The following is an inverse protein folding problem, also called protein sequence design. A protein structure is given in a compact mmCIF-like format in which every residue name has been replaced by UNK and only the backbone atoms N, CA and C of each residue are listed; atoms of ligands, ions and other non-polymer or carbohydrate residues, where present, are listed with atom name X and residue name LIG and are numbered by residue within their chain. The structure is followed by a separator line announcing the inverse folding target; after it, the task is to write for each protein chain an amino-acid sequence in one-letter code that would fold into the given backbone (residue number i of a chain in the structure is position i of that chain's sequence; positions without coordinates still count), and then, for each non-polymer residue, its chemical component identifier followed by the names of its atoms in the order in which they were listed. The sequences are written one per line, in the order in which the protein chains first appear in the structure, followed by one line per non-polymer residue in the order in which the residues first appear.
data_IF_605687744840
#
_entry.id   IF_605687744840
#
_cell.length_a   1.000
_cell.length_b   1.000
_cell.length_c   1.000
_cell.angle_alpha   90.00
_cell.angle_beta   90.00
_cell.angle_gamma   90.00
#
_symmetry.space_group_name_H-M   'P 1'
#
loop_
_entity.id
_entity.type
_entity.pdbx_description
1 polymer ?
#
# COMPACT_ATOMS: atom_id res chain seq x y z
N UNK A 1 1.01 12.07 -17.61
CA UNK A 1 2.32 11.36 -16.68
C UNK A 1 2.28 9.95 -16.86
N UNK A 2 3.64 9.15 -17.22
CA UNK A 2 3.99 7.92 -17.94
C UNK A 2 4.17 7.32 -16.19
N UNK A 3 3.40 6.45 -15.87
CA UNK A 3 3.48 5.65 -14.99
C UNK A 3 4.47 4.23 -15.22
N UNK A 4 5.66 4.47 -14.14
CA UNK A 4 6.82 3.53 -14.20
C UNK A 4 5.81 2.15 -14.82
N UNK A 5 6.73 1.77 -15.78
CA UNK A 5 6.53 0.89 -16.54
C UNK A 5 6.56 -0.47 -15.85
N UNK A 6 7.10 -1.01 -14.62
CA UNK A 6 7.07 -2.00 -13.70
C UNK A 6 5.69 -1.82 -12.97
N UNK A 7 5.30 -0.76 -12.51
CA UNK A 7 3.95 0.05 -11.92
C UNK A 7 2.78 -0.54 -12.78
N UNK A 8 2.92 -0.54 -13.82
CA UNK A 8 2.22 -0.69 -15.10
C UNK A 8 1.38 -1.91 -15.26
N UNK A 9 2.54 -3.20 -15.08
CA UNK A 9 2.13 -4.80 -14.96
C UNK A 9 1.80 -4.78 -13.24
N UNK A 10 2.09 -4.28 -12.55
CA UNK A 10 1.56 -4.40 -10.83
C UNK A 10 0.01 -4.16 -11.01
N UNK A 11 -0.01 -2.53 -12.00
CA UNK A 11 -2.15 -2.66 -11.51
C UNK A 11 -2.69 -3.48 -12.15
N UNK A 12 -3.75 -3.78 -11.69
CA UNK A 12 -4.89 -4.58 -12.59
C UNK A 12 -5.73 -3.64 -13.22
N UNK A 13 -5.70 -3.50 -14.60
CA UNK A 13 -6.60 -2.75 -15.31
C UNK A 13 -7.70 -3.21 -15.22
N UNK A 14 -8.50 -4.04 -14.28
CA UNK A 14 -9.57 -4.10 -14.14
C UNK A 14 -10.52 -3.64 -13.72
N UNK A 15 -9.88 -3.14 -12.54
CA UNK A 15 -10.74 -2.44 -11.05
C UNK A 15 -9.93 -1.47 -10.88
N UNK A 16 -10.18 0.03 -11.66
CA UNK A 16 -9.80 0.93 -11.27
C UNK A 16 -10.45 2.15 -10.91
N UNK A 17 -10.50 2.96 -9.90
CA UNK A 17 -11.44 4.16 -9.69
C UNK A 17 -11.06 5.49 -9.68
N UNK A 18 -11.37 6.14 -10.26
CA UNK A 18 -10.64 7.59 -10.66
C UNK A 18 -11.59 8.01 -9.29
N UNK A 19 -11.06 9.50 -9.07
CA UNK A 19 -11.95 10.08 -7.87
C UNK A 19 -12.67 11.41 -8.90
N UNK A 20 -13.38 11.76 -8.51
CA UNK A 20 -14.44 12.94 -9.03
C UNK A 20 -14.27 14.11 -7.98
N UNK A 21 -13.68 14.01 -7.03
CA UNK A 21 -13.68 15.15 -5.86
C UNK A 21 -12.51 14.78 -5.07
N UNK A 22 -11.97 15.76 -4.15
CA UNK A 22 -10.45 15.82 -3.80
C UNK A 22 -10.87 14.97 -2.50
N UNK A 23 -9.86 14.58 -2.37
CA UNK A 23 -9.66 13.33 -0.52
C UNK A 23 -9.96 14.23 0.37
N UNK A 24 -11.10 14.28 1.48
CA UNK A 24 -10.51 14.77 3.33
C UNK A 24 -9.15 14.58 3.47
N UNK A 25 -8.46 13.71 2.93
CA UNK A 25 -7.36 12.88 3.96
C UNK A 25 -5.70 13.01 2.67
N UNK A 26 -5.89 12.64 1.96
CA UNK A 26 -4.99 13.46 1.10
C UNK A 26 -5.06 14.38 0.53
N UNK A 27 -4.94 15.56 1.48
CA UNK A 27 -4.60 17.25 1.54
C UNK A 27 -2.86 17.46 1.08
N UNK A 28 -2.65 18.78 0.62
CA UNK A 28 -1.49 19.17 0.36
C UNK A 28 -0.59 18.58 1.42
N UNK A 29 -1.01 19.36 2.67
CA UNK A 29 -0.58 19.50 4.07
C UNK A 29 0.19 18.22 4.34
N UNK A 30 -0.78 17.03 3.98
CA UNK A 30 -0.43 15.55 4.24
C UNK A 30 0.62 15.28 3.30
N UNK A 31 0.50 15.42 1.66
CA UNK A 31 2.18 15.36 1.36
C UNK A 31 3.26 16.04 1.35
N UNK A 32 3.01 17.00 1.87
CA UNK A 32 4.05 18.04 2.13
C UNK A 32 4.67 17.41 3.48
N UNK A 33 4.25 17.63 4.34
CA UNK A 33 4.09 16.25 6.00
C UNK A 33 5.05 15.27 5.54
N UNK A 34 3.92 14.02 4.88
CA UNK A 34 5.15 13.32 4.52
C UNK A 34 5.68 13.31 3.43
N UNK A 35 6.28 14.21 2.80
CA UNK A 35 7.23 14.02 1.82
C UNK A 35 7.29 13.44 0.65
N UNK A 36 6.07 12.86 0.17
CA UNK A 36 5.28 11.98 -1.03
C UNK A 36 5.68 13.28 -2.38
N UNK A 37 6.52 12.52 -3.48
CA UNK A 37 6.23 13.00 -4.44
C UNK A 37 6.49 12.25 -6.15
N UNK A 38 6.70 11.39 -5.65
CA UNK A 38 6.98 10.07 -6.99
C UNK A 38 5.62 9.36 -7.60
N UNK A 39 4.88 9.33 -6.61
CA UNK A 39 4.00 8.07 -6.22
C UNK A 39 2.62 8.96 -5.97
N UNK A 40 2.90 10.41 -5.43
CA UNK A 40 1.68 10.96 -4.91
C UNK A 40 0.41 10.70 -5.86
N UNK A 41 0.50 10.73 -6.92
CA UNK A 41 -1.03 10.67 -7.70
C UNK A 41 -1.78 9.57 -7.57
N UNK A 42 -1.36 8.26 -6.95
CA UNK A 42 -1.84 7.20 -6.73
C UNK A 42 -2.82 7.83 -5.26
N UNK A 43 -2.29 8.08 -4.73
CA UNK A 43 -3.21 8.54 -3.51
C UNK A 43 -4.14 9.90 -3.74
N UNK A 44 -3.61 10.75 -4.61
CA UNK A 44 -4.58 11.78 -5.37
C UNK A 44 -5.60 12.19 -6.33
N UNK A 45 -5.11 10.78 -7.27
CA UNK A 45 -6.17 11.02 -8.39
C UNK A 45 -7.27 9.60 -8.55
N UNK A 46 -7.07 9.00 -7.58
CA UNK A 46 -7.81 7.61 -7.47
C UNK A 46 -8.29 7.21 -5.86
N UNK A 47 -9.67 6.82 -6.40
CA UNK A 47 -10.22 6.25 -4.89
C UNK A 47 -9.92 4.66 -4.49
N UNK A 48 -9.27 3.77 -6.01
CA UNK A 48 -9.38 2.59 -5.62
C UNK A 48 -8.51 2.03 -6.87
N UNK A 49 -7.40 1.47 -6.52
CA UNK A 49 -6.60 1.06 -8.02
C UNK A 49 -6.09 -0.89 -7.35
N UNK A 50 -7.07 -1.59 -7.88
CA UNK A 50 -6.54 -3.09 -7.44
C UNK A 50 -4.95 -3.07 -8.42
N UNK A 51 -4.38 -4.43 -7.85
CA UNK A 51 -2.95 -4.43 -8.15
C UNK A 51 -3.20 -5.99 -9.17
N UNK A 52 -2.65 -6.68 -9.55
CA UNK A 52 -2.74 -7.96 -10.03
C UNK A 52 -2.83 -9.04 -8.95
N UNK A 53 -3.21 -10.50 -9.02
CA UNK A 53 -2.86 -11.32 -8.38
C UNK A 53 -1.63 -11.70 -7.79
N UNK A 54 -1.44 -12.26 -7.17
CA UNK A 54 0.77 -11.93 -6.72
C UNK A 54 1.45 -11.07 -7.03
N UNK A 55 0.79 -10.21 -6.10
CA UNK A 55 1.63 -8.89 -6.20
C UNK A 55 1.89 -8.66 -4.36
N UNK A 56 3.56 -8.50 -4.29
CA UNK A 56 3.80 -8.13 -2.97
C UNK A 56 4.75 -7.52 -2.76
N UNK A 57 4.97 -6.42 -1.49
CA UNK A 57 5.81 -5.91 -0.96
C UNK A 57 6.82 -6.72 -0.32
N UNK A 58 8.51 -6.44 -0.18
CA UNK A 58 9.29 -6.79 -0.11
C UNK A 58 9.73 -6.12 0.94
N UNK A 59 9.79 -7.62 2.11
CA UNK A 59 10.08 -7.58 3.36
C UNK A 59 11.81 -7.20 3.79
N UNK A 60 12.77 -8.20 2.55
CA UNK A 60 13.81 -8.27 2.56
C UNK A 60 14.50 -7.92 1.69
N UNK A 61 16.10 -7.89 1.49
CA UNK A 61 16.76 -7.42 0.02
C UNK A 61 16.21 -8.17 -1.47
N UNK A 62 15.89 -9.53 -1.08
CA UNK A 62 15.51 -10.65 -1.90
C UNK A 62 13.81 -10.55 -2.11
N UNK A 63 13.45 -10.88 -2.95
CA UNK A 63 12.00 -11.37 -3.49
C UNK A 63 11.47 -12.82 -2.53
N UNK A 64 10.99 -12.73 -1.59
CA UNK A 64 10.57 -13.71 -1.19
C UNK A 64 8.92 -14.06 -1.26
N UNK A 65 7.60 -14.79 -2.11
CA UNK A 65 6.40 -14.66 -1.79
C UNK A 65 5.89 -15.27 -0.29
N UNK A 66 6.89 -16.05 -0.19
CA UNK A 66 6.59 -16.95 1.04
C UNK A 66 6.46 -16.20 2.71
N UNK A 67 7.30 -15.15 2.40
CA UNK A 67 7.40 -13.86 3.41
C UNK A 67 7.18 -12.73 3.39
N UNK A 68 6.86 -12.26 2.15
CA UNK A 68 6.94 -10.81 1.74
C UNK A 68 5.23 -10.70 2.06
N UNK A 69 4.92 -9.22 1.96
CA UNK A 69 3.65 -9.15 2.50
C UNK A 69 2.92 -8.77 0.99
N UNK A 70 1.50 -9.72 0.91
CA UNK A 70 0.69 -9.84 -0.23
C UNK A 70 -0.23 -8.12 -0.41
N UNK A 71 -0.16 -7.91 -0.93
CA UNK A 71 -0.92 -6.58 -1.44
C UNK A 71 -1.46 -6.49 -2.73
N UNK A 72 -3.38 -6.33 -2.46
CA UNK A 72 -4.64 -6.63 -3.23
C UNK A 72 -4.32 -5.33 -4.19
N UNK A 73 -4.21 -4.26 -3.33
CA UNK A 73 -4.43 -2.69 -4.02
C UNK A 73 -4.06 -1.50 -3.23
N UNK A 74 -4.57 -0.57 -3.55
CA UNK A 74 -4.79 0.84 -2.80
C UNK A 74 -6.07 1.16 -2.53
N UNK A 75 -6.34 1.26 -1.00
CA UNK A 75 -8.09 1.35 -0.93
C UNK A 75 -8.44 2.86 -0.04
N UNK A 76 -8.61 3.00 -1.21
CA UNK A 76 -7.98 5.05 -0.63
C UNK A 76 -9.27 5.60 -1.08
N UNK A 77 -10.67 5.36 -1.47
CA UNK A 77 -11.84 6.36 -0.52
C UNK A 77 -11.61 6.67 0.86
N UNK A 78 -12.22 7.89 1.18
CA UNK A 78 -12.70 8.60 2.53
C UNK A 78 -13.05 7.88 3.11
N UNK A 79 -14.36 6.82 3.28
CA UNK A 79 -15.01 6.00 3.41
C UNK A 79 -13.88 4.67 4.14
N UNK A 80 -13.27 4.46 3.67
CA UNK A 80 -12.73 3.21 3.82
C UNK A 80 -11.26 3.93 4.92
N UNK A 81 -10.91 5.11 4.42
CA UNK A 81 -10.28 5.90 5.42
C UNK A 81 -10.67 5.93 6.94
N UNK A 82 -11.79 6.44 6.78
CA UNK A 82 -13.02 6.62 8.00
C UNK A 82 -12.59 5.21 8.62
N UNK A 83 -13.68 4.01 8.11
CA UNK A 83 -13.78 3.03 8.54
C UNK A 83 -12.24 2.52 9.30
N UNK A 84 -11.27 2.76 8.69
CA UNK A 84 -9.93 2.34 9.62
C UNK A 84 -9.21 3.25 10.56
N UNK A 85 -10.06 4.62 10.68
CA UNK A 85 -9.58 5.57 11.61
C UNK A 85 -10.66 5.43 12.50
N UNK A 86 -11.76 4.51 12.77
CA UNK A 86 -12.49 3.96 13.90
C UNK A 86 -11.72 2.46 14.24
N UNK A 87 -11.61 2.15 13.57
CA UNK A 87 -10.71 0.56 14.19
C UNK A 87 -9.19 1.34 14.69
N UNK A 88 -8.43 2.78 14.78
CA UNK A 88 -7.53 2.73 15.61
C UNK A 88 -7.86 3.64 16.41
N UNK A 89 -8.92 4.34 16.70
CA UNK A 89 -9.87 5.09 18.18
C UNK A 89 -9.72 3.76 18.94
N UNK A 90 -10.45 3.09 18.48
CA UNK A 90 -10.80 1.70 19.81
C UNK A 90 -9.72 1.04 20.15
N UNK A 91 -8.46 0.82 19.02
CA UNK A 91 -6.87 0.70 19.81
C UNK A 91 -6.34 1.63 20.65
N UNK A 92 -6.39 2.79 20.10
CA UNK A 92 -6.14 4.26 21.63
C UNK A 92 -6.67 4.20 22.73
N UNK A 93 -8.32 3.62 22.36
CA UNK A 93 -8.80 3.65 23.90
C UNK A 93 -8.61 2.56 24.86
N UNK A 94 -8.49 1.17 23.95
CA UNK A 94 -8.00 0.10 24.71
C UNK A 94 -6.75 0.51 25.27
N UNK A 95 -5.61 0.72 24.54
CA UNK A 95 -4.08 1.10 25.28
C UNK A 95 -4.23 2.34 26.44
N UNK A 96 -5.08 3.41 26.09
CA UNK A 96 -5.10 4.20 27.04
C UNK A 96 -5.79 3.87 28.53
N UNK A 97 -6.85 3.28 28.46
CA UNK A 97 -7.61 2.19 29.73
C UNK A 97 -6.58 0.95 30.45
N UNK A 98 -5.76 -0.04 30.04
CA UNK A 98 -5.37 -0.73 30.20
C UNK A 98 -3.56 -0.77 30.54
N UNK A 99 -3.10 0.82 29.80
CA UNK A 99 -1.51 1.34 29.66
C UNK A 99 -0.47 0.38 29.16
N UNK A 100 -1.19 -0.71 28.53
CA UNK A 100 -0.53 -1.21 27.80
C UNK A 100 0.12 -1.14 26.55
N UNK A 101 0.65 0.31 25.88
CA UNK A 101 1.33 0.72 25.44
C UNK A 101 2.67 0.34 24.56
N UNK A 102 3.64 -0.06 26.38
CA UNK A 102 4.44 -0.98 25.28
C UNK A 102 4.69 -1.93 24.61
N UNK A 103 3.57 -3.09 24.47
CA UNK A 103 2.81 -4.14 23.36
C UNK A 103 2.75 -3.41 22.26
N UNK A 104 2.68 -2.20 21.81
CA UNK A 104 2.42 -1.50 19.90
C UNK A 104 3.95 -2.03 19.28
N UNK A 105 4.91 -2.27 20.15
CA UNK A 105 5.78 -2.30 19.25
C UNK A 105 6.75 -0.57 18.11
N UNK A 106 5.76 -0.05 18.73
CA UNK A 106 6.25 1.56 18.03
C UNK A 106 6.36 2.60 18.96
N UNK A 107 6.85 3.60 19.10
CA UNK A 107 7.67 4.41 19.70
C UNK A 107 6.03 5.43 20.10
N UNK A 108 5.17 5.24 19.42
CA UNK A 108 4.46 6.31 19.69
C UNK A 108 2.80 5.92 19.87
N UNK A 109 2.45 7.00 20.64
CA UNK A 109 1.14 7.31 21.24
C UNK A 109 0.16 7.88 20.31
N UNK A 110 -1.61 7.77 20.64
CA UNK A 110 -2.55 8.65 19.66
C UNK A 110 -1.97 8.27 18.18
N UNK A 111 -2.73 6.77 17.65
CA UNK A 111 -2.57 5.86 16.59
C UNK A 111 -3.78 7.29 15.64
N UNK A 112 -4.61 7.47 15.65
CA UNK A 112 -5.73 8.31 15.29
C UNK A 112 -5.42 9.63 14.99
N UNK A 113 -4.11 10.27 15.17
CA UNK A 113 -3.55 11.34 15.11
C UNK A 113 -2.88 11.36 13.91
N UNK A 114 -1.59 10.13 14.23
CA UNK A 114 -0.71 9.90 13.82
C UNK A 114 -0.45 9.29 12.06
N UNK A 115 -1.62 8.54 12.38
CA UNK A 115 -2.00 7.63 10.94
C UNK A 115 -2.56 7.74 10.28
N UNK A 116 -2.88 7.91 9.06
CA UNK A 116 -3.73 7.91 7.93
C UNK A 116 -3.82 6.38 7.09
N UNK A 117 -4.91 5.60 6.86
CA UNK A 117 -5.18 4.51 6.08
C UNK A 117 -4.86 4.57 4.70
N UNK A 118 -4.49 3.79 3.88
CA UNK A 118 -4.48 3.94 2.51
C UNK A 118 -4.59 2.46 2.02
N UNK A 119 -4.80 1.38 2.73
CA UNK A 119 -4.89 -0.09 2.60
C UNK A 119 -6.42 -1.04 2.93
N UNK A 120 -6.23 -2.09 2.50
CA UNK A 120 -7.40 -2.93 3.35
C UNK A 120 -8.38 -4.16 2.70
N UNK A 121 -7.76 -4.94 2.98
CA UNK A 121 -8.84 -6.09 3.42
C UNK A 121 -8.23 -7.26 3.79
N UNK A 122 -6.71 -7.24 3.50
CA UNK A 122 -5.92 -8.60 4.17
C UNK A 122 -5.19 -7.95 5.02
N UNK A 123 -4.78 -6.52 4.91
CA UNK A 123 -3.58 -5.90 5.79
C UNK A 123 -3.98 -4.35 5.95
N UNK A 124 -3.69 -4.14 7.12
CA UNK A 124 -3.88 -2.86 7.55
C UNK A 124 -3.32 -1.52 7.58
N UNK A 125 -3.03 -1.25 5.99
CA UNK A 125 -1.41 -0.45 5.96
C UNK A 125 -1.76 1.02 6.20
N UNK A 126 -0.63 1.95 6.81
CA UNK A 126 -0.75 3.16 7.42
C UNK A 126 0.31 4.33 7.27
N UNK A 127 0.19 4.99 6.99
CA UNK A 127 1.64 6.11 6.72
C UNK A 127 1.38 6.72 8.08
N UNK A 128 2.38 6.87 8.56
CA UNK A 128 2.82 7.77 9.86
C UNK A 128 2.63 9.29 9.68
N UNK A 129 2.36 10.38 9.56
CA UNK A 129 2.54 12.05 9.09
C UNK A 129 3.42 12.60 10.33
N UNK A 130 4.27 11.61 11.43
CA UNK A 130 4.97 12.15 11.96
C UNK A 130 5.89 12.12 11.78
N UNK A 131 6.32 10.72 10.81
CA UNK A 131 8.12 10.30 10.21
C UNK A 131 7.64 9.75 9.06
N UNK A 132 6.68 9.96 8.09
CA UNK A 132 6.46 9.34 7.07
C UNK A 132 6.52 7.65 6.60
N UNK A 133 6.84 7.08 7.58
CA UNK A 133 7.10 5.62 7.65
C UNK A 133 6.10 5.00 7.49
N UNK A 134 6.11 3.56 6.59
CA UNK A 134 5.06 2.53 6.01
C UNK A 134 4.94 1.88 7.30
N UNK A 135 3.81 1.56 8.14
CA UNK A 135 3.10 0.20 9.11
C UNK A 135 2.58 -0.28 8.67
N UNK A 136 2.57 -1.78 8.48
CA UNK A 136 0.82 -2.82 8.76
C UNK A 136 0.63 -3.20 10.14
N UNK A 137 -0.29 -3.47 9.93
CA UNK A 137 -0.94 -4.06 11.71
C UNK A 137 -1.45 -5.06 11.27
N UNK A 138 -0.76 -6.31 11.72
CA UNK A 138 -1.00 -7.95 11.12
C UNK A 138 -1.83 -8.62 12.63
N UNK A 139 -3.05 -9.18 12.55
CA UNK A 139 -3.50 -9.75 13.52
C UNK A 139 -2.74 -11.14 13.75
N UNK A 140 -2.77 -10.78 15.09
CA UNK A 140 -2.20 -12.73 15.48
C UNK A 140 -3.17 -13.52 15.48
N UNK A 141 -3.09 -14.46 14.63
CA UNK A 141 -4.07 -15.57 14.30
C UNK A 141 -4.45 -16.32 15.56
N UNK A 142 -3.87 -16.60 16.63
CA UNK A 142 -3.51 -17.63 17.91
C UNK A 142 -4.18 -16.90 19.07
N UNK A 143 -5.16 -15.77 18.81
CA UNK A 143 -6.04 -15.24 19.65
C UNK A 143 -7.93 -15.60 19.39
N UNK A 144 -8.43 -16.27 19.90
CA UNK A 144 -9.85 -16.57 19.76
C UNK A 144 -10.95 -15.65 20.35
N UNK A 145 -10.16 -14.85 20.92
CA UNK A 145 -10.92 -14.06 21.50
C UNK A 145 -10.65 -12.48 21.04
N UNK A 146 -11.75 -11.77 20.05
CA UNK A 146 -11.83 -10.84 19.68
C UNK A 146 -11.11 -9.59 20.53
N UNK A 147 -11.84 -9.89 22.07
CA UNK A 147 -11.81 -8.89 22.95
C UNK A 147 -9.66 -9.14 23.62
N UNK A 148 -8.83 -9.12 23.02
CA UNK A 148 -7.57 -9.30 23.24
C UNK A 148 -6.89 -9.31 22.05
N UNK A 149 -7.22 -9.08 21.12
CA UNK A 149 -6.42 -9.45 19.82
C UNK A 149 -5.54 -8.06 19.76
N UNK A 150 -4.29 -8.76 20.12
CA UNK A 150 -2.86 -7.83 20.24
C UNK A 150 -2.37 -7.68 18.48
N UNK A 151 -2.12 -6.45 18.15
CA UNK A 151 -2.27 -6.86 16.89
C UNK A 151 -0.17 -6.06 16.29
N UNK A 152 0.49 -6.97 15.76
CA UNK A 152 1.65 -6.97 15.75
C UNK A 152 2.11 -5.47 14.74
N UNK A 153 2.89 -4.98 14.85
CA UNK A 153 3.09 -3.91 14.29
C UNK A 153 4.45 -3.88 13.30
N UNK A 154 4.48 -3.72 11.78
CA UNK A 154 5.76 -3.99 11.40
C UNK A 154 5.91 -3.05 10.45
N UNK A 155 7.12 -2.19 10.38
CA UNK A 155 8.03 -1.21 9.53
C UNK A 155 7.98 -2.15 8.44
N UNK A 156 7.30 -1.59 7.06
CA UNK A 156 7.61 -2.65 5.85
C UNK A 156 7.95 -1.17 4.42
N UNK A 157 7.88 0.30 5.34
CA UNK A 157 9.13 0.98 4.17
C UNK A 157 9.16 2.53 4.93
N UNK A 158 10.38 3.15 4.81
CA UNK A 158 10.53 4.71 5.35
C UNK A 158 9.26 5.37 4.68
N UNK A 159 8.83 4.91 3.56
CA UNK A 159 7.90 6.26 3.14
C UNK A 159 7.38 5.71 1.51
N UNK A 160 6.08 6.41 1.66
CA UNK A 160 5.24 5.81 0.67
C UNK A 160 6.10 5.50 -0.88
N UNK A 161 6.82 6.56 -1.53
CA UNK A 161 7.29 6.04 -2.19
C UNK A 161 8.34 4.99 -2.41
N UNK A 162 9.03 4.95 -1.47
CA UNK A 162 9.47 3.39 -1.16
C UNK A 162 8.71 1.86 -0.71
N UNK A 163 8.02 2.08 -0.29
CA UNK A 163 6.83 1.14 -0.82
C UNK A 163 6.22 0.99 -1.53
N UNK A 164 5.93 1.87 -2.42
CA UNK A 164 5.62 1.40 -3.85
C UNK A 164 7.05 0.83 -4.59
N UNK A 165 8.13 1.55 -4.46
CA UNK A 165 9.22 0.62 -5.45
C UNK A 165 9.87 -0.83 -4.66
N UNK A 166 9.13 -0.96 -3.54
CA UNK A 166 9.04 -2.48 -3.19
C UNK A 166 8.05 -3.09 -3.75
N UNK A 167 7.20 -3.11 -4.47
CA UNK A 167 6.15 -3.73 -5.00
C UNK A 167 6.54 -4.51 -5.86
N UNK A 168 6.37 -5.76 -6.31
CA UNK A 168 6.81 -6.89 -7.65
C UNK A 168 5.64 -7.44 -7.50
N UNK A 169 5.07 -7.99 -9.03
CA UNK A 169 4.37 -8.91 -9.27
C UNK A 169 5.04 -10.31 -9.74
N UNK A 170 4.13 -11.47 -9.58
CA UNK A 170 4.85 -12.36 -10.08
C UNK A 170 3.96 -12.83 -11.07
N UNK A 171 4.23 -12.66 -12.62
CA UNK A 171 3.09 -13.13 -13.81
C UNK A 171 2.61 -14.70 -13.42
N UNK A 172 1.88 -14.80 -13.69
CA UNK A 172 1.38 -15.98 -14.45
C UNK A 172 1.96 -16.62 -15.95
N UNK A 173 1.63 -18.25 -16.51
CA UNK A 173 2.38 -18.29 -16.94
C UNK A 173 1.95 -17.55 -18.19
N UNK A 174 0.56 -17.41 -18.73
CA UNK A 174 -0.05 -17.06 -19.61
C UNK A 174 0.41 -15.43 -20.03
N UNK A 175 0.49 -14.56 -18.56
CA UNK A 175 0.94 -13.11 -18.57
C UNK A 175 2.87 -13.23 -18.92
N UNK A 176 3.23 -14.20 -18.81
CA UNK A 176 4.68 -14.31 -19.43
C UNK A 176 4.94 -14.18 -20.38
N UNK A 177 3.79 -15.16 -21.38
CA UNK A 177 3.74 -15.14 -22.75
C UNK A 177 3.45 -13.64 -22.92
N UNK A 178 2.29 -13.54 -22.73
CA UNK A 178 1.87 -11.99 -23.55
C UNK A 178 3.02 -11.00 -23.10
N UNK A 179 3.76 -10.85 -22.09
CA UNK A 179 4.71 -9.72 -22.32
C UNK A 179 5.59 -10.47 -23.31
N UNK A 180 6.30 -11.24 -23.60
CA UNK A 180 7.50 -12.05 -23.92
C UNK A 180 6.90 -11.56 -25.44
N UNK A 181 5.36 -11.52 -25.72
CA UNK A 181 5.10 -11.40 -27.32
C UNK A 181 4.86 -9.54 -27.33
N UNK A 182 4.80 -8.85 -26.57
CA UNK A 182 4.52 -7.62 -25.86
C UNK A 182 5.80 -7.01 -26.67
N UNK A 183 6.88 -7.83 -25.96
CA UNK A 183 8.41 -7.32 -26.30
C UNK A 183 8.69 -7.53 -27.79
N UNK A 184 8.29 -8.60 -28.06
CA UNK A 184 8.86 -9.00 -29.52
C UNK A 184 8.45 -7.72 -30.58
N UNK A 185 7.41 -7.63 -30.36
CA UNK A 185 6.29 -6.47 -31.12
C UNK A 185 7.16 -5.48 -30.95
N UNK A 186 7.51 -4.55 -29.76
CA UNK A 186 7.47 -3.19 -29.51
C UNK A 186 9.48 -3.51 -30.46
N UNK A 187 10.17 -4.16 -29.94
CA UNK A 187 11.58 -4.43 -30.64
C UNK A 187 11.24 -4.35 -32.15
N UNK A 188 10.21 -5.55 -33.17
CA UNK A 188 10.03 -5.13 -34.73
C UNK A 188 9.81 -3.77 -35.14
N UNK A 189 8.74 -3.31 -34.33
CA UNK A 189 8.47 -1.80 -34.23
C UNK A 189 9.60 -0.70 -34.48
N UNK A 190 10.36 -0.73 -33.40
CA UNK A 190 11.44 0.32 -33.12
C UNK A 190 12.47 -0.55 -34.44
N UNK A 191 12.69 -1.24 -34.95
CA UNK A 191 13.72 -2.10 -36.20
C UNK A 191 13.25 -1.32 -37.30
N UNK A 192 11.52 -1.74 -37.25
CA UNK A 192 10.98 -1.39 -38.48
C UNK A 192 11.18 0.16 -38.64
N UNK A 193 11.24 0.84 -38.04
CA UNK A 193 11.82 2.50 -37.44
C UNK A 193 13.12 2.96 -38.16
N UNK A 194 13.41 2.09 -37.78
CA UNK A 194 15.23 2.46 -38.20
C UNK A 194 15.72 2.36 -39.73
N UNK A 195 14.53 1.84 -40.37
CA UNK A 195 15.28 1.67 -41.51
C UNK A 195 14.17 2.45 -42.40
N UNK A 196 13.98 3.38 -42.24
CA UNK A 196 13.12 4.63 -43.07
C UNK A 196 14.03 5.79 -43.01
#
# INVERSE_FOLDING_TARGET
MEMNKELNFIISKKYIEKRTEKSKYFTEEFFKKCGIKKYRYLLEDYNFIEFNDATYCRKGENKNPEEDYYIDGLWLKDKNVESKLNFLMELDEYYQETGEYEKLGRPDYYLTDNLVPFSGLCDYIFIDKTTSKIWTAIQDEDLSNMMETIYNWELIADNFDEFIDKLYYIPDEDTKERISEEQVRNLIDVLSKKEK
#
